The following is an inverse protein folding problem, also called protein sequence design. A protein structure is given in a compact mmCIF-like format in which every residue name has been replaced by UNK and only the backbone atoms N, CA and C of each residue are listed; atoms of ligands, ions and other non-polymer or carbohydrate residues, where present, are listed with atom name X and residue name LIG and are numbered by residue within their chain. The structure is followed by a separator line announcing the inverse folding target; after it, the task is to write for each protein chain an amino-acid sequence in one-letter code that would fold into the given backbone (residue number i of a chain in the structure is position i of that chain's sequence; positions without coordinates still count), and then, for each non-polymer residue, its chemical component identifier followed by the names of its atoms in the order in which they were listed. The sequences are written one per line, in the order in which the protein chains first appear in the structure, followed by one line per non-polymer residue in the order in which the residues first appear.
data_IF_614160130497
#
_entry.id   IF_614160130497
#
_cell.length_a   1.000
_cell.length_b   1.000
_cell.length_c   1.000
_cell.angle_alpha   90.00
_cell.angle_beta   90.00
_cell.angle_gamma   90.00
#
_symmetry.space_group_name_H-M   'P 1'
#
loop_
_entity.id
_entity.type
_entity.pdbx_description
1 polymer ?
#
# COMPACT_ATOMS: atom_id res chain seq x y z
N UNK A 1 -5.71 0.84 26.92
CA UNK A 1 -4.99 -0.72 27.27
C UNK A 1 -5.48 -1.88 26.77
N UNK A 2 -6.30 -2.56 26.53
CA UNK A 2 -6.87 -3.90 25.74
C UNK A 2 -7.40 -3.30 23.90
N UNK A 3 -6.87 -1.94 24.09
CA UNK A 3 -7.32 -1.79 22.26
C UNK A 3 -6.29 -1.34 21.99
N UNK A 4 -5.11 -0.32 22.50
CA UNK A 4 -4.31 -0.34 21.86
C UNK A 4 -3.05 -1.55 21.78
N UNK A 5 -2.80 -2.29 22.67
CA UNK A 5 -2.68 -4.06 22.41
C UNK A 5 -3.08 -4.38 20.91
N UNK A 6 -3.93 -4.51 20.78
CA UNK A 6 -4.99 -4.72 19.22
C UNK A 6 -4.35 -3.78 18.08
N UNK A 7 -4.45 -2.51 18.30
CA UNK A 7 -3.67 -1.98 17.64
C UNK A 7 -2.33 -2.02 17.13
N UNK A 8 -1.34 -2.18 18.18
CA UNK A 8 0.01 -2.93 18.08
C UNK A 8 -0.15 -4.41 16.95
N UNK A 9 -1.19 -4.98 17.20
CA UNK A 9 -0.72 -6.60 16.75
C UNK A 9 -1.30 -6.21 15.20
N UNK A 10 -2.53 -5.57 15.12
CA UNK A 10 -2.86 -5.32 13.87
C UNK A 10 -1.42 -4.59 12.50
N UNK A 11 -0.89 -3.76 13.47
CA UNK A 11 -0.41 -2.68 13.04
C UNK A 11 1.52 -3.86 12.20
N UNK A 12 1.51 -4.59 13.21
CA UNK A 12 2.82 -5.77 13.19
C UNK A 12 2.26 -6.56 12.27
N UNK A 13 0.79 -7.07 12.33
CA UNK A 13 0.37 -8.46 11.28
C UNK A 13 0.57 -7.77 9.80
N UNK A 14 0.47 -6.43 9.29
CA UNK A 14 0.31 -5.59 8.35
C UNK A 14 1.62 -5.39 8.05
N UNK A 15 2.75 -4.76 8.60
CA UNK A 15 3.98 -4.67 8.49
C UNK A 15 4.49 -5.93 7.78
N UNK A 16 4.42 -6.84 8.74
CA UNK A 16 4.83 -8.71 8.14
C UNK A 16 4.28 -8.63 6.71
N UNK A 17 2.95 -8.72 6.29
CA UNK A 17 2.78 -8.71 4.84
C UNK A 17 3.67 -8.27 3.52
N UNK A 18 3.28 -6.09 4.15
CA UNK A 18 3.83 -5.70 3.57
C UNK A 18 5.69 -6.11 3.09
N UNK A 19 6.14 -6.37 3.93
CA UNK A 19 7.79 -6.95 4.26
C UNK A 19 7.88 -8.67 3.43
N UNK A 20 6.75 -9.17 3.47
CA UNK A 20 6.30 -10.21 2.63
C UNK A 20 6.16 -9.77 0.97
N UNK A 21 5.69 -9.03 0.74
CA UNK A 21 5.48 -8.65 -0.84
C UNK A 21 6.77 -8.07 -1.33
N UNK A 22 6.92 -7.05 -0.55
CA UNK A 22 8.97 -6.23 -0.69
C UNK A 22 9.63 -7.56 -0.99
N UNK A 23 9.58 -8.33 0.18
CA UNK A 23 10.65 -9.93 -0.45
C UNK A 23 10.33 -10.35 -2.06
N UNK A 24 8.85 -10.22 -2.37
CA UNK A 24 9.26 -11.31 -3.71
C UNK A 24 9.12 -10.35 -4.77
N UNK A 25 8.92 -8.67 -4.48
CA UNK A 25 8.99 -7.77 -6.09
C UNK A 25 10.23 -6.78 -5.20
N UNK A 26 11.47 -7.31 -5.74
CA UNK A 26 12.29 -6.06 -5.41
C UNK A 26 12.03 -4.53 -6.06
N UNK A 27 10.93 -4.13 -6.53
CA UNK A 27 10.70 -2.88 -6.87
C UNK A 27 10.68 -2.32 -5.84
N UNK A 28 9.62 -2.87 -4.56
CA UNK A 28 8.28 -2.32 -3.58
C UNK A 28 9.34 -2.17 -2.77
N UNK A 29 10.84 -2.30 -2.50
CA UNK A 29 11.53 -1.85 -1.03
C UNK A 29 11.83 -0.62 -0.61
N UNK A 30 10.88 -0.20 0.59
CA UNK A 30 10.59 1.23 0.69
C UNK A 30 10.01 2.05 -0.35
N UNK A 31 9.73 1.68 -1.32
CA UNK A 31 8.33 2.11 -2.48
C UNK A 31 6.90 2.14 -1.49
N UNK A 32 6.59 1.36 -0.87
CA UNK A 32 5.26 1.39 -0.18
C UNK A 32 5.69 2.36 1.04
N UNK A 33 6.29 2.78 1.38
CA UNK A 33 6.11 3.53 2.60
C UNK A 33 6.83 5.26 2.31
N UNK A 34 7.38 5.27 1.11
CA UNK A 34 7.43 6.39 0.06
C UNK A 34 5.86 6.52 -0.76
N UNK A 35 5.38 6.49 -1.16
CA UNK A 35 4.04 6.39 -1.52
C UNK A 35 2.98 6.56 -0.48
N UNK A 36 2.69 6.28 0.80
CA UNK A 36 2.28 6.06 2.18
C UNK A 36 2.47 7.69 2.26
N UNK A 37 4.01 8.47 2.30
CA UNK A 37 4.58 9.38 2.35
C UNK A 37 3.84 10.44 1.87
N UNK A 38 4.00 10.41 0.52
CA UNK A 38 3.33 10.66 -0.60
C UNK A 38 2.24 11.78 -0.55
N UNK A 39 1.30 10.54 -0.77
CA UNK A 39 -0.08 10.37 -0.02
C UNK A 39 -0.64 10.85 1.12
N UNK A 40 0.54 10.98 2.30
CA UNK A 40 0.25 12.15 3.62
C UNK A 40 0.03 13.42 3.44
N UNK A 41 1.57 13.61 2.75
CA UNK A 41 1.64 14.70 2.25
C UNK A 41 0.92 15.80 1.74
N UNK A 42 -0.16 15.21 0.76
CA UNK A 42 -0.70 15.84 -0.57
C UNK A 42 -1.81 15.40 0.45
N UNK A 43 -3.04 14.71 1.25
CA UNK A 43 -3.56 15.12 2.12
C UNK A 43 -3.57 16.03 2.94
N UNK A 44 -2.79 16.06 4.08
CA UNK A 44 -2.77 17.54 4.50
C UNK A 44 -2.71 18.32 4.04
N UNK A 45 -2.00 18.79 2.57
CA UNK A 45 -2.29 20.08 1.70
C UNK A 45 -3.29 20.35 1.22
N UNK A 46 -4.56 18.84 1.02
CA UNK A 46 -5.84 19.46 0.72
C UNK A 46 -6.53 19.11 1.53
N UNK A 47 -6.24 19.16 2.81
CA UNK A 47 -7.27 18.62 3.69
C UNK A 47 -8.55 19.27 3.74
N UNK A 48 -8.50 21.01 3.61
CA UNK A 48 -9.80 21.66 3.65
C UNK A 48 -10.55 21.33 2.42
N UNK A 49 -10.11 20.97 1.50
CA UNK A 49 -10.61 20.76 0.31
C UNK A 49 -11.43 19.39 -0.15
N UNK A 50 -10.23 18.24 0.45
CA UNK A 50 -11.09 17.21 0.59
C UNK A 50 -11.92 16.66 1.67
N UNK A 51 -12.17 17.50 2.82
CA UNK A 51 -13.21 17.18 3.68
C UNK A 51 -13.07 15.65 4.39
N UNK A 52 -11.85 15.29 4.53
CA UNK A 52 -11.24 13.83 5.23
C UNK A 52 -12.65 14.06 6.27
N UNK A 53 -12.86 12.71 7.01
CA UNK A 53 -12.98 12.09 7.66
C UNK A 53 -11.91 12.54 9.34
N UNK A 54 -12.67 12.79 10.37
CA UNK A 54 -11.62 12.49 11.44
C UNK A 54 -10.16 11.93 11.76
N UNK A 55 -10.32 10.00 10.51
CA UNK A 55 -9.02 9.42 10.52
C UNK A 55 -9.11 9.57 9.07
N UNK A 56 -9.12 10.36 8.16
CA UNK A 56 -9.14 10.26 6.82
C UNK A 56 -7.48 9.82 6.42
N UNK A 57 -6.48 10.99 7.52
CA UNK A 57 -4.88 10.53 6.64
C UNK A 57 -4.82 9.51 7.33
N UNK A 58 -4.76 8.69 8.32
CA UNK A 58 -4.42 7.59 8.87
C UNK A 58 -5.27 6.60 7.96
N UNK A 59 -6.37 6.47 7.29
CA UNK A 59 -6.78 6.17 6.49
C UNK A 59 -6.23 6.12 5.01
N UNK A 60 -5.74 7.62 4.78
CA UNK A 60 -4.77 7.19 3.26
C UNK A 60 -3.66 6.50 3.79
N UNK A 61 -2.93 6.71 5.09
CA UNK A 61 -1.57 6.24 4.68
C UNK A 61 -1.78 4.03 4.90
N UNK A 62 -2.28 4.15 5.43
CA UNK A 62 -2.90 3.09 5.86
C UNK A 62 -3.34 1.92 3.81
N UNK A 63 -4.11 2.91 3.50
CA UNK A 63 -4.73 2.85 1.96
C UNK A 63 -3.39 2.48 1.24
N UNK A 64 -2.48 3.40 1.42
CA UNK A 64 -0.86 3.52 0.47
C UNK A 64 -0.33 2.42 0.86
N UNK A 65 -0.09 1.83 1.81
CA UNK A 65 1.14 0.71 2.89
C UNK A 65 0.17 -0.42 2.38
N UNK A 66 -1.06 -0.55 2.04
CA UNK A 66 -1.75 -1.66 1.98
C UNK A 66 -2.25 -1.84 0.22
N UNK A 67 -2.07 -1.43 -0.43
CA UNK A 67 -2.96 -1.09 -1.93
C UNK A 67 -2.17 -1.99 -2.87
N UNK A 68 -1.06 -2.64 -2.48
CA UNK A 68 -0.41 -3.60 -3.26
C UNK A 68 -0.45 -4.92 -3.00
N UNK A 69 -1.24 -5.05 -1.64
CA UNK A 69 -1.56 -6.44 -1.02
C UNK A 69 -1.78 -7.61 -1.22
N UNK A 70 -2.64 -7.19 -2.89
CA UNK A 70 -3.08 -8.44 -3.79
C UNK A 70 -1.95 -9.00 -4.73
N UNK A 71 -1.00 -8.99 -4.71
CA UNK A 71 -0.02 -9.02 -5.43
C UNK A 71 0.43 -10.54 -4.39
N UNK A 72 0.17 -10.70 -2.85
CA UNK A 72 0.62 -11.77 -2.72
C UNK A 72 0.22 -13.35 -3.08
N UNK A 73 -0.99 -13.38 -3.70
CA UNK A 73 -1.51 -14.54 -4.95
C UNK A 73 -0.79 -14.92 -6.10
N UNK A 74 -0.13 -13.55 -7.10
CA UNK A 74 0.37 -13.03 -8.60
C UNK A 74 1.69 -14.54 -8.24
N UNK A 75 1.45 -15.47 -9.28
CA UNK A 75 2.43 -16.47 -9.59
C UNK A 75 3.95 -15.26 -9.87
N UNK A 76 4.89 -15.82 -9.41
CA UNK A 76 6.70 -15.22 -9.45
C UNK A 76 6.57 -15.25 -11.27
N UNK A 77 6.39 -16.15 -11.85
CA UNK A 77 6.41 -16.19 -13.48
C UNK A 77 6.05 -14.73 -14.04
N UNK A 78 4.38 -14.30 -13.64
CA UNK A 78 3.69 -13.39 -13.83
C UNK A 78 4.52 -11.72 -13.37
N UNK A 79 4.60 -12.40 -11.92
CA UNK A 79 4.97 -10.87 -11.15
C UNK A 79 5.84 -10.18 -11.82
N UNK A 80 7.51 -10.85 -12.08
CA UNK A 80 8.42 -10.82 -12.32
C UNK A 80 9.02 -10.72 -13.97
N UNK A 81 8.01 -10.68 -14.81
CA UNK A 81 7.96 -10.34 -16.02
C UNK A 81 8.29 -9.21 -16.34
N UNK A 82 9.70 -9.50 -16.98
CA UNK A 82 10.50 -8.07 -17.39
C UNK A 82 10.16 -7.79 -18.97
N UNK A 83 9.16 -8.17 -19.16
CA UNK A 83 8.59 -7.82 -20.70
C UNK A 83 7.55 -6.59 -20.93
N UNK A 84 7.86 -6.04 -21.47
CA UNK A 84 6.70 -4.85 -21.57
C UNK A 84 5.42 -5.40 -21.48
N UNK A 85 4.01 -5.19 -21.02
CA UNK A 85 3.26 -5.42 -20.79
C UNK A 85 2.69 -4.68 -22.20
N UNK A 86 2.55 -5.72 -23.12
CA UNK A 86 2.91 -5.65 -25.09
C UNK A 86 0.78 -4.90 -24.51
N UNK A 87 0.69 -3.72 -25.04
CA UNK A 87 -0.61 -2.97 -24.96
C UNK A 87 -2.08 -4.12 -25.88
N UNK A 88 -2.20 -5.11 -25.02
CA UNK A 88 -3.59 -5.56 -25.17
C UNK A 88 -4.63 -4.41 -24.87
N UNK A 89 -5.34 -4.25 -26.22
CA UNK A 89 -6.56 -3.01 -25.89
C UNK A 89 -7.17 -3.95 -24.71
N UNK A 90 -7.25 -3.03 -23.46
CA UNK A 90 -8.58 -3.12 -22.63
C UNK A 90 -9.91 -3.32 -23.37
N UNK A 91 -10.42 -4.53 -23.78
CA UNK A 91 -11.47 -4.76 -24.39
C UNK A 91 -12.42 -4.57 -23.31
N UNK A 92 -12.88 -3.36 -23.19
CA UNK A 92 -14.05 -2.81 -22.85
C UNK A 92 -15.35 -3.25 -23.65
#
# INVERSE_FOLDING_TARGET
KLDEEKIELIVASQNTLISAIEAKDRYTRGHTDRVAQYCTLMGKSLEKQLRLYPNGLSDLKWAAQLHDVGKIGISDTILLKNTKVSTLPLKL
#
